data_IF_695449213669
#
_entry.id   IF_695449213669
#
_cell.length_a   1.000
_cell.length_b   1.000
_cell.length_c   1.000
_cell.angle_alpha   90.00
_cell.angle_beta   90.00
_cell.angle_gamma   90.00
#
_symmetry.space_group_name_H-M   'P 1'
#
loop_
_entity.id
_entity.type
_entity.pdbx_description
1 polymer ?
#
# COMPACT_ATOMS: atom_id res chain seq x y z
N UNK A 1 -18.32 8.67 -20.49
CA UNK A 1 -17.56 8.28 -19.36
C UNK A 1 -18.29 7.59 -18.27
N UNK A 2 -18.71 6.49 -17.66
CA UNK A 2 -19.07 5.93 -16.41
C UNK A 2 -18.14 6.13 -15.09
N UNK A 3 -18.57 6.66 -14.33
CA UNK A 3 -17.79 6.97 -13.13
C UNK A 3 -17.24 5.70 -12.72
N UNK A 4 -17.11 4.37 -13.32
CA UNK A 4 -16.04 3.69 -13.05
C UNK A 4 -15.15 4.05 -13.97
N UNK A 5 -15.28 4.14 -14.76
CA UNK A 5 -13.90 3.97 -15.54
C UNK A 5 -12.77 5.19 -14.97
N UNK A 6 -13.46 6.05 -14.12
CA UNK A 6 -12.34 7.23 -13.34
C UNK A 6 -12.05 6.89 -12.27
N UNK A 7 -12.42 5.96 -11.73
CA UNK A 7 -12.25 5.19 -10.23
C UNK A 7 -11.39 4.16 -10.70
N UNK A 8 -11.34 3.67 -11.90
CA UNK A 8 -10.05 2.88 -12.44
C UNK A 8 -8.47 3.75 -12.41
N UNK A 9 -8.92 4.65 -12.57
CA UNK A 9 -7.63 5.34 -13.08
C UNK A 9 -6.91 5.38 -11.32
N UNK A 10 -7.54 5.97 -10.98
CA UNK A 10 -6.96 6.38 -9.62
C UNK A 10 -6.74 4.87 -9.03
N UNK A 11 -7.44 3.67 -9.07
CA UNK A 11 -6.97 2.60 -8.77
C UNK A 11 -5.54 2.40 -8.81
N UNK A 12 -5.66 2.27 -10.14
CA UNK A 12 -4.07 1.68 -11.07
C UNK A 12 -3.06 2.94 -10.48
N UNK A 13 -3.33 3.61 -10.50
CA UNK A 13 -2.21 4.89 -9.88
C UNK A 13 -1.75 4.86 -8.85
N UNK A 14 -2.83 4.49 -7.78
CA UNK A 14 -2.69 3.99 -6.22
C UNK A 14 -1.44 2.80 -6.27
N UNK A 15 -2.04 1.99 -6.83
CA UNK A 15 -1.33 0.56 -6.86
C UNK A 15 -0.52 0.62 -7.48
N UNK A 16 0.03 1.56 -8.18
CA UNK A 16 1.74 1.28 -8.95
C UNK A 16 2.78 2.06 -8.30
N UNK A 17 2.16 3.19 -7.72
CA UNK A 17 3.10 4.25 -6.58
C UNK A 17 3.24 3.12 -5.79
N UNK A 18 2.05 3.02 -4.43
CA UNK A 18 2.09 2.18 -3.16
C UNK A 18 3.27 1.02 -3.80
N UNK A 19 2.93 0.14 -4.21
CA UNK A 19 3.24 -1.41 -4.28
C UNK A 19 4.97 -1.21 -5.38
N UNK A 20 5.21 -0.13 -6.08
CA UNK A 20 6.23 0.03 -6.83
C UNK A 20 7.14 0.54 -5.84
N UNK A 21 6.85 1.44 -4.94
CA UNK A 21 7.55 2.38 -4.28
C UNK A 21 8.17 1.25 -2.98
N UNK A 22 6.93 0.73 -2.48
CA UNK A 22 7.71 -0.02 -1.28
C UNK A 22 8.20 -1.63 -1.82
N UNK A 23 8.42 -1.47 -3.17
CA UNK A 23 9.23 -3.14 -3.58
C UNK A 23 10.93 -2.37 -3.92
N UNK A 24 10.66 -0.84 -4.56
CA UNK A 24 12.38 -0.10 -4.83
C UNK A 24 12.95 -0.11 -2.93
N UNK A 25 12.09 0.35 -2.64
CA UNK A 25 12.53 0.56 -1.09
C UNK A 25 13.16 -0.51 -0.31
N UNK A 26 12.08 -1.77 -0.45
CA UNK A 26 12.82 -3.10 -0.21
C UNK A 26 13.96 -3.37 -0.64
N UNK A 27 13.96 -3.36 -1.82
CA UNK A 27 15.24 -3.59 -2.24
C UNK A 27 16.33 -2.66 -2.77
N UNK A 28 16.10 -1.87 -2.35
CA UNK A 28 17.25 -0.54 -2.23
C UNK A 28 18.48 -0.85 -0.56
N UNK A 29 17.45 -1.56 0.72
CA UNK A 29 18.03 -2.24 1.29
C UNK A 29 18.59 -2.47 1.37
N UNK A 30 19.50 -3.37 0.23
CA UNK A 30 20.46 -3.80 0.12
C UNK A 30 21.73 -3.55 -0.54
N UNK A 31 21.46 -2.07 -1.20
CA UNK A 31 22.11 -2.01 -1.96
C UNK A 31 22.45 -0.37 -1.57
N UNK A 32 21.85 0.00 -0.66
CA UNK A 32 21.94 1.74 0.22
C UNK A 32 21.95 3.06 -0.91
N UNK A 33 21.53 2.50 -2.21
CA UNK A 33 21.62 3.60 -3.21
C UNK A 33 21.06 4.73 -3.55
N UNK A 34 19.69 4.68 -2.78
CA UNK A 34 18.68 5.45 -2.70
C UNK A 34 18.80 6.55 -1.47
N UNK A 35 19.50 5.93 -0.18
CA UNK A 35 20.25 6.23 1.11
C UNK A 35 20.53 5.61 1.61
N UNK A 36 21.34 5.95 2.67
CA UNK A 36 21.97 5.33 3.79
C UNK A 36 20.70 5.12 4.97
N UNK A 37 20.38 3.92 4.67
CA UNK A 37 19.18 3.31 5.72
C UNK A 37 19.09 2.83 6.92
N UNK A 38 20.60 2.77 7.54
CA UNK A 38 20.99 2.84 8.88
C UNK A 38 20.93 4.25 9.67
N UNK A 39 20.45 5.10 8.98
CA UNK A 39 19.96 6.66 10.07
C UNK A 39 19.09 6.65 10.22
N UNK A 40 17.85 6.02 9.93
CA UNK A 40 16.59 5.89 9.88
C UNK A 40 15.87 4.97 11.01
N UNK A 41 17.18 4.26 11.86
CA UNK A 41 17.23 3.26 12.41
C UNK A 41 16.59 4.01 14.25
N UNK A 42 15.94 3.90 15.27
CA UNK A 42 16.01 4.59 16.19
C UNK A 42 17.13 3.69 17.32
N UNK A 43 17.24 4.65 18.04
CA UNK A 43 18.57 4.32 19.32
C UNK A 43 17.61 3.31 19.88
N UNK A 44 16.61 3.29 19.92
CA UNK A 44 16.09 2.09 21.40
C UNK A 44 15.67 1.20 20.38
N UNK A 45 15.62 1.09 18.82
CA UNK A 45 15.48 -0.01 18.17
C UNK A 45 16.76 -0.95 18.26
N UNK A 46 17.48 -0.32 17.70
CA UNK A 46 19.34 -0.71 17.97
C UNK A 46 19.15 -1.38 19.21
N UNK A 47 18.90 -0.86 20.30
CA UNK A 47 19.43 -1.61 21.63
C UNK A 47 18.29 -2.77 22.20
N UNK A 48 16.88 -3.11 21.50
CA UNK A 48 16.28 -4.02 21.73
C UNK A 48 16.42 -5.21 20.87
N UNK A 49 16.94 -4.91 19.34
CA UNK A 49 17.20 -5.90 18.52
C UNK A 49 18.48 -7.14 19.20
N UNK A 50 17.63 -8.19 18.78
CA UNK A 50 19.09 -9.36 18.45
C UNK A 50 19.97 -9.76 17.89
N UNK A 51 19.37 -8.80 16.63
CA UNK A 51 20.68 -8.71 15.58
C UNK A 51 21.57 -7.58 15.16
N UNK A 52 22.39 -7.37 14.58
CA UNK A 52 22.87 -6.27 13.83
C UNK A 52 21.66 -5.33 13.14
N UNK A 53 21.71 -4.05 12.87
CA UNK A 53 21.04 -3.39 12.61
C UNK A 53 21.13 -3.96 10.82
N UNK A 54 21.95 -4.13 10.45
CA UNK A 54 22.25 -4.22 9.19
C UNK A 54 21.38 -5.33 8.72
N UNK A 55 21.46 -6.51 9.52
CA UNK A 55 20.68 -8.21 9.41
C UNK A 55 18.76 -7.58 9.20
N UNK A 56 18.69 -6.56 10.52
CA UNK A 56 17.34 -6.23 10.42
C UNK A 56 16.65 -5.47 9.39
N UNK A 57 17.49 -4.71 8.91
CA UNK A 57 17.36 -3.65 7.72
C UNK A 57 17.22 -4.47 6.27
N UNK A 58 17.87 -5.74 6.02
CA UNK A 58 17.89 -6.51 5.17
C UNK A 58 16.49 -7.13 5.33
N UNK A 59 16.52 -7.83 7.06
CA UNK A 59 15.10 -8.17 6.30
C UNK A 59 13.70 -7.53 6.66
N UNK A 60 13.54 -6.60 6.80
CA UNK A 60 12.36 -5.41 6.73
C UNK A 60 12.55 -5.34 4.95
N UNK A 61 13.69 -5.32 4.37
CA UNK A 61 13.35 -5.24 2.94
C UNK A 61 13.15 -5.90 1.92
N UNK A 62 13.09 -7.85 2.96
CA UNK A 62 12.33 -8.68 2.55
C UNK A 62 10.92 -8.49 2.60
N UNK A 63 10.27 -7.94 4.08
CA UNK A 63 9.03 -7.78 4.13
C UNK A 63 8.21 -6.82 3.17
N UNK A 64 8.96 -5.40 2.62
CA UNK A 64 8.71 -4.87 2.09
C UNK A 64 8.55 -5.13 0.63
N UNK A 65 9.58 -5.85 0.00
CA UNK A 65 9.47 -6.75 -1.25
C UNK A 65 8.23 -7.25 -1.48
N UNK A 66 8.02 -8.36 -0.01
CA UNK A 66 6.71 -8.91 -0.31
C UNK A 66 5.50 -8.49 -0.34
N UNK A 67 5.30 -7.26 0.56
CA UNK A 67 4.36 -6.20 0.57
C UNK A 67 3.85 -5.75 -0.91
N UNK A 68 5.60 -5.28 -1.40
CA UNK A 68 5.03 -4.68 -2.69
C UNK A 68 4.47 -4.83 -4.12
N UNK A 69 4.83 -6.95 -3.75
CA UNK A 69 4.95 -7.70 -5.10
C UNK A 69 2.98 -7.62 -4.05
N UNK A 70 2.69 -8.25 -2.74
CA UNK A 70 1.08 -8.42 -2.97
C UNK A 70 0.24 -7.29 -3.47
N UNK A 71 0.77 -5.49 -3.50
CA UNK A 71 0.15 -4.79 -3.69
C UNK A 71 -0.08 -5.31 -5.18
N UNK A 72 1.29 -5.53 -5.80
CA UNK A 72 0.91 -4.96 -7.36
C UNK A 72 0.70 -6.72 -8.18
N UNK A 73 0.26 -7.34 -7.39
CA UNK A 73 -0.18 -8.71 -7.98
C UNK A 73 -1.82 -8.83 -7.40
N UNK A 74 -2.46 -10.18 -7.19
CA UNK A 74 -4.11 -10.02 -6.89
C UNK A 74 -4.04 -9.98 -5.52
N UNK A 75 -3.52 -9.76 -4.94
CA UNK A 75 -3.43 -9.86 -3.73
C UNK A 75 -3.45 -8.37 -2.60
N UNK A 76 -3.66 -7.16 -4.25
CA UNK A 76 -4.00 -6.02 -3.95
C UNK A 76 -4.33 -5.79 -2.77
N UNK A 77 -5.91 -6.33 -1.68
CA UNK A 77 -6.65 -5.53 -0.77
C UNK A 77 -5.51 -5.91 0.79
N UNK A 78 -5.50 -7.39 0.24
CA UNK A 78 -4.46 -7.62 1.79
C UNK A 78 -2.95 -6.89 1.52
N UNK A 79 -2.30 -6.99 0.28
CA UNK A 79 -0.94 -6.38 0.50
C UNK A 79 -1.54 -4.71 0.76
N UNK A 80 -2.31 -3.86 0.72
CA UNK A 80 -2.40 -2.49 0.83
C UNK A 80 -2.43 -2.32 2.68
N UNK A 81 -3.49 -3.61 3.36
CA UNK A 81 -3.51 -3.40 4.21
C UNK A 81 -2.41 -3.35 4.95
N UNK A 82 -1.60 -4.36 4.79
CA UNK A 82 -0.13 -5.06 4.77
C UNK A 82 0.58 -3.67 5.25
N UNK A 83 0.26 -2.88 3.86
CA UNK A 83 1.23 -1.79 3.92
C UNK A 83 0.97 -0.86 4.25
N UNK A 84 -0.33 -0.42 5.06
CA UNK A 84 -0.55 0.62 5.67
C UNK A 84 0.08 0.38 7.04
N UNK A 85 -0.29 -1.08 7.39
CA UNK A 85 0.20 -1.22 9.04
C UNK A 85 1.88 -1.17 8.93
N UNK A 86 2.75 -1.64 8.14
CA UNK A 86 3.76 -1.56 7.82
C UNK A 86 4.16 -0.29 7.95
N UNK A 87 3.71 0.78 7.30
CA UNK A 87 4.14 2.50 6.83
C UNK A 87 3.61 3.18 8.41
N UNK A 88 2.64 2.91 9.17
CA UNK A 88 2.79 3.34 10.41
C UNK A 88 3.59 2.72 11.73
N UNK A 89 4.21 1.71 11.20
CA UNK A 89 5.15 1.14 12.54
C UNK A 89 6.60 1.70 11.75
N UNK A 90 6.75 2.14 10.81
CA UNK A 90 8.23 3.13 10.32
C UNK A 90 8.02 4.08 10.48
N UNK A 91 7.02 4.80 11.08
CA UNK A 91 6.11 5.91 11.31
C UNK A 91 6.68 5.93 13.26
N UNK A 92 6.74 5.23 13.41
CA UNK A 92 7.04 5.09 15.20
C UNK A 92 8.46 5.16 15.33
N UNK A 93 8.77 4.52 14.47
CA UNK A 93 10.04 4.05 14.77
C UNK A 93 10.52 5.52 14.72
N UNK A 94 10.19 6.19 13.51
CA UNK A 94 11.25 7.61 13.58
C UNK A 94 10.66 8.50 13.87
N UNK A 95 9.70 8.72 14.45
CA UNK A 95 9.43 9.66 15.75
C UNK A 95 9.82 9.66 16.96
N UNK A 96 10.19 8.09 17.24
CA UNK A 96 10.72 7.56 18.31
C UNK A 96 12.10 8.27 18.31
N UNK A 97 13.05 8.07 17.10
CA UNK A 97 14.06 9.07 16.55
C UNK A 97 14.46 10.28 16.57
N UNK A 98 13.20 10.89 16.68
CA UNK A 98 13.10 12.21 16.84
C UNK A 98 13.45 13.45 16.03
N UNK A 99 14.21 12.47 14.87
CA UNK A 99 14.89 13.78 13.76
C UNK A 99 14.34 14.04 12.73
N UNK A 100 13.19 12.99 11.79
CA UNK A 100 12.45 13.11 10.79
C UNK A 100 10.82 12.64 10.79
N UNK A 101 10.82 14.05 11.52
CA UNK A 101 9.49 14.32 10.96
C UNK A 101 8.90 14.50 10.09
N UNK A 102 9.66 14.56 8.74
CA UNK A 102 8.91 15.00 7.13
C UNK A 102 8.68 13.74 7.48
N UNK A 103 9.57 13.18 6.99
CA UNK A 103 9.40 11.00 6.86
C UNK A 103 8.47 10.75 7.42
N UNK A 104 8.09 11.12 8.97
CA UNK A 104 6.94 10.54 9.69
C UNK A 104 5.18 11.07 8.82
N UNK A 105 5.11 12.41 8.85
CA UNK A 105 4.13 12.82 7.40
C UNK A 105 4.17 12.37 6.54
N UNK A 106 4.83 11.90 5.48
CA UNK A 106 5.02 11.49 4.13
C UNK A 106 4.12 10.00 4.57
N UNK A 107 4.80 9.07 5.44
CA UNK A 107 4.65 7.55 5.57
C UNK A 107 3.44 7.46 5.92
N UNK A 108 2.72 8.25 7.24
CA UNK A 108 1.14 8.04 7.63
C UNK A 108 0.45 8.63 6.09
N UNK A 109 0.95 9.49 5.06
CA UNK A 109 0.20 9.95 4.61
C UNK A 109 0.17 8.68 3.45
N UNK A 110 1.18 8.23 3.56
CA UNK A 110 1.10 6.84 2.28
C UNK A 110 0.47 6.07 3.02
N UNK A 111 0.50 5.41 4.51
CA UNK A 111 -0.71 4.57 5.12
C UNK A 111 -1.88 4.73 4.68
N UNK A 112 -2.57 6.75 4.69
CA UNK A 112 -3.53 6.28 4.76
C UNK A 112 -4.10 6.08 3.13
N UNK A 113 -3.45 6.37 2.07
CA UNK A 113 -3.65 6.31 1.17
C UNK A 113 -3.20 5.04 0.69
N UNK A 114 -2.74 4.03 1.18
CA UNK A 114 -2.76 2.46 1.13
C UNK A 114 -4.02 1.94 1.38
N UNK A 115 -4.49 2.21 2.79
CA UNK A 115 -5.93 2.39 3.42
C UNK A 115 -7.00 2.34 2.09
N UNK A 116 -7.07 3.57 1.28
CA UNK A 116 -7.63 4.01 0.50
C UNK A 116 -7.39 2.62 -0.92
N UNK A 117 -6.36 2.56 -1.06
CA UNK A 117 -6.58 1.60 -2.22
C UNK A 117 -6.82 0.38 -1.70
N UNK A 118 -6.55 -0.17 -0.70
CA UNK A 118 -7.89 -1.42 0.19
C UNK A 118 -9.01 -1.26 0.46
N UNK A 119 -9.52 0.39 0.12
CA UNK A 119 -11.11 0.18 0.80
C UNK A 119 -11.58 0.21 -1.23
N UNK A 120 -10.78 0.75 -1.91
CA UNK A 120 -10.93 0.91 -3.38
C UNK A 120 -11.24 -0.34 -3.80
N UNK A 121 -10.14 -0.90 -3.94
CA UNK A 121 -9.87 -2.70 -4.22
C UNK A 121 -11.38 -3.05 -3.40
N UNK A 122 -12.06 -3.34 -2.23
CA UNK A 122 -13.03 -3.71 -2.10
C UNK A 122 -14.63 -3.49 -2.60
N UNK A 123 -14.51 -2.10 -2.58
CA UNK A 123 -15.74 -1.79 -3.69
C UNK A 123 -15.77 -2.35 -4.95
N UNK A 124 -14.76 -2.00 -5.80
CA UNK A 124 -14.50 -2.72 -7.12
C UNK A 124 -15.02 -4.11 -7.25
N UNK A 125 -14.35 -4.97 -6.67
CA UNK A 125 -14.83 -6.28 -6.17
C UNK A 125 -16.47 -6.35 -6.08
N UNK A 126 -17.13 -6.01 -5.38
CA UNK A 126 -18.57 -5.76 -5.03
C UNK A 126 -19.28 -5.33 -6.03
N UNK A 127 -18.70 -4.09 -6.48
CA UNK A 127 -19.60 -3.77 -8.02
C UNK A 127 -19.46 -4.75 -8.63
N UNK A 128 -18.64 -5.48 -9.21
CA UNK A 128 -18.20 -6.87 -10.10
C UNK A 128 -19.40 -7.73 -10.03
N UNK A 129 -19.55 -8.04 -8.45
CA UNK A 129 -20.44 -8.74 -8.28
C UNK A 129 -22.06 -8.79 -8.22
N UNK A 130 -22.29 -7.29 -8.23
CA UNK A 130 -23.92 -7.02 -8.99
C UNK A 130 -24.24 -7.47 -9.94
N UNK A 131 -25.55 -8.55 -10.21
CA UNK A 131 -25.93 -8.61 -11.33
C UNK A 131 -26.42 -8.14 -12.10
N UNK A 132 -26.19 -7.54 -13.06
CA UNK A 132 -27.12 -6.16 -14.10
C UNK A 132 -28.95 -6.78 -13.93
N UNK A 133 -29.53 -6.05 -13.48
CA UNK A 133 -30.61 -6.52 -13.46
C UNK A 133 -31.15 -6.12 -14.83
N UNK A 134 -31.20 -6.91 -15.44
CA UNK A 134 -32.01 -6.92 -17.24
C UNK A 134 -33.43 -6.27 -16.28
N UNK A 135 -33.59 -5.41 -16.88
CA UNK A 135 -34.78 -4.95 -16.78
C UNK A 135 -35.39 -4.96 -17.97
N UNK A 136 -36.50 -6.25 -17.64
CA UNK A 136 -37.08 -6.60 -19.09
C UNK A 136 -38.01 -5.50 -19.86
N UNK A 137 -37.04 -5.11 -21.23
CA UNK A 137 -38.05 -4.13 -22.23
C UNK A 137 -39.37 -4.75 -22.30
N UNK A 138 -40.34 -3.79 -20.83
CA UNK A 138 -41.56 -3.93 -20.91
C UNK A 138 -42.08 -2.85 -22.13
N UNK A 139 -41.96 -3.86 -23.19
CA UNK A 139 -42.02 -3.00 -24.88
C UNK A 139 -43.43 -4.43 -25.24
N UNK A 140 -44.50 -4.66 -24.06
CA UNK A 140 -45.45 -5.35 -24.52
C UNK A 140 -46.47 -4.34 -25.22
N UNK A 141 -46.70 -3.91 -26.17
CA UNK A 141 -47.78 -2.95 -27.06
C UNK A 141 -49.10 -3.79 -26.87
N UNK A 142 -49.61 -2.74 -25.85
CA UNK A 142 -50.98 -2.93 -25.71
C UNK A 142 -51.78 -2.59 -27.33
N UNK A 143 -52.10 -3.49 -27.65
CA UNK A 143 -52.95 -3.80 -28.98
C UNK A 143 -54.59 -3.96 -28.67
N UNK A 144 -55.08 -2.44 -28.65
CA UNK A 144 -56.78 -2.11 -28.10
C UNK A 144 -56.96 -1.88 -30.40
#
# INVERSE_FOLDING_TARGET
MRSTDRLDGVWWILRVTLGAGALLAGVDKFFDRLTTWSMYLSPLAERLLPVSGRVFLRATGVIEIAIGLAVLTRWTRAGSYALALWLAAISVNLAVAGSFWDLVLRDLGNAAAALALARLTAWRAAADERPSLDIPASGAAVKA
#
